data_IF_947851879397
#
_entry.id   IF_947851879397
#
_cell.length_a   1.000
_cell.length_b   1.000
_cell.length_c   1.000
_cell.angle_alpha   90.00
_cell.angle_beta   90.00
_cell.angle_gamma   90.00
#
_symmetry.space_group_name_H-M   'P 1'
#
loop_
_entity.id
_entity.type
_entity.pdbx_description
1 polymer ?
#
# COMPACT_ATOMS: atom_id res chain seq x y z
N UNK A 1 -13.19 14.94 11.55
CA UNK A 1 -11.96 15.13 11.34
C UNK A 1 -11.06 16.00 11.71
N UNK A 2 -11.55 17.42 11.33
CA UNK A 2 -11.02 18.57 12.01
C UNK A 2 -10.57 18.72 13.06
N UNK A 3 -11.79 18.31 13.98
CA UNK A 3 -11.15 18.32 15.54
C UNK A 3 -9.86 17.66 16.19
N UNK A 4 -9.55 16.58 15.99
CA UNK A 4 -9.00 15.71 16.28
C UNK A 4 -7.72 15.85 16.50
N UNK A 5 -7.23 16.87 15.36
CA UNK A 5 -5.68 17.43 14.97
C UNK A 5 -5.58 18.40 15.81
N UNK A 6 -6.97 19.42 15.58
CA UNK A 6 -6.87 20.79 16.24
C UNK A 6 -6.58 20.50 17.57
N UNK A 7 -7.21 19.38 18.14
CA UNK A 7 -7.30 19.08 19.41
C UNK A 7 -5.95 18.49 20.01
N UNK A 8 -4.99 18.06 19.34
CA UNK A 8 -4.05 17.41 19.49
C UNK A 8 -2.97 18.24 19.91
N UNK A 9 -3.28 19.42 18.71
CA UNK A 9 -2.23 20.57 18.51
C UNK A 9 -2.48 21.34 19.87
N UNK A 10 -3.78 21.77 20.48
CA UNK A 10 -4.05 22.63 21.21
C UNK A 10 -3.92 21.81 22.27
N UNK A 11 -3.37 20.54 23.08
CA UNK A 11 -2.74 19.83 24.13
C UNK A 11 -1.47 19.66 23.98
N UNK A 12 -1.03 20.41 23.27
CA UNK A 12 0.64 20.64 23.07
C UNK A 12 1.22 19.09 22.29
N UNK A 13 0.33 18.68 21.65
CA UNK A 13 1.30 17.43 20.95
C UNK A 13 0.81 16.31 21.58
N UNK A 14 0.24 16.25 22.81
CA UNK A 14 -0.93 14.55 22.96
C UNK A 14 -1.74 15.07 23.55
N UNK A 15 -2.90 13.99 23.09
CA UNK A 15 -4.11 13.62 23.51
C UNK A 15 -4.20 12.48 24.22
N UNK A 16 -4.96 12.10 25.11
CA UNK A 16 -4.88 11.34 26.17
C UNK A 16 -6.44 11.07 25.71
N UNK A 17 -6.77 9.67 25.09
CA UNK A 17 -8.40 9.59 24.93
C UNK A 17 -8.57 7.95 25.37
N UNK A 18 -9.64 8.27 25.85
CA UNK A 18 -10.43 6.88 26.71
C UNK A 18 -11.73 6.59 25.76
N UNK A 19 -11.40 5.03 25.17
CA UNK A 19 -12.70 4.63 24.61
C UNK A 19 -14.10 4.22 25.30
N UNK A 20 -15.00 4.75 25.19
CA UNK A 20 -15.85 4.74 26.42
C UNK A 20 -17.11 3.93 25.78
N UNK A 21 -16.91 3.23 24.83
CA UNK A 21 -17.83 2.57 24.01
C UNK A 21 -17.95 1.76 22.97
N UNK A 22 -18.18 0.08 23.29
CA UNK A 22 -18.21 -0.83 21.35
C UNK A 22 -18.62 -0.32 20.25
N UNK A 23 -18.99 1.31 20.28
CA UNK A 23 -19.34 1.91 19.13
C UNK A 23 -18.08 2.43 18.89
N UNK A 24 -17.36 3.22 19.71
CA UNK A 24 -16.20 4.56 19.50
C UNK A 24 -15.31 4.52 17.77
N UNK A 25 -15.48 5.26 17.40
CA UNK A 25 -14.52 5.57 16.21
C UNK A 25 -13.13 4.43 16.68
N UNK A 26 -12.14 3.94 15.59
CA UNK A 26 -10.91 3.29 15.98
C UNK A 26 -10.18 4.47 16.11
N UNK A 27 -9.39 4.77 17.13
CA UNK A 27 -8.06 5.78 17.17
C UNK A 27 -7.31 5.75 16.31
N UNK A 28 -6.82 4.05 15.74
CA UNK A 28 -5.94 4.05 14.37
C UNK A 28 -6.44 4.32 13.50
N UNK A 29 -7.78 4.04 13.31
CA UNK A 29 -8.41 4.05 11.96
C UNK A 29 -8.80 5.92 11.78
N UNK A 30 -8.93 6.50 12.70
CA UNK A 30 -8.43 8.51 13.31
C UNK A 30 -7.06 8.54 12.23
N UNK A 31 -6.54 8.00 12.77
CA UNK A 31 -4.88 8.33 12.57
C UNK A 31 -4.68 8.29 11.06
N UNK A 32 -4.77 6.93 10.53
CA UNK A 32 -4.60 6.59 9.52
C UNK A 32 -5.51 7.61 8.49
N UNK A 33 -6.86 7.78 8.63
CA UNK A 33 -7.10 8.96 7.81
C UNK A 33 -6.40 10.12 7.67
N UNK A 34 -6.18 10.39 9.13
CA UNK A 34 -5.37 12.09 8.89
C UNK A 34 -4.35 11.97 8.29
N UNK A 35 -3.50 11.26 8.43
CA UNK A 35 -2.10 10.91 7.26
C UNK A 35 -2.09 10.18 6.29
N UNK A 36 -3.65 9.62 5.33
CA UNK A 36 -4.12 9.67 4.48
C UNK A 36 -4.57 11.11 3.38
N UNK A 37 -5.37 11.77 4.23
CA UNK A 37 -5.78 13.37 3.84
C UNK A 37 -4.54 14.50 4.27
N UNK A 38 -3.48 13.84 4.88
CA UNK A 38 -2.34 14.99 4.66
C UNK A 38 -2.54 15.95 5.98
N UNK A 39 -3.64 15.72 6.66
CA UNK A 39 -3.71 16.48 7.59
C UNK A 39 -2.75 16.32 9.15
N UNK A 40 -1.88 15.89 8.98
CA UNK A 40 -0.88 16.02 10.00
C UNK A 40 0.00 17.48 9.70
N UNK A 41 0.48 17.95 10.53
CA UNK A 41 1.44 19.10 10.22
C UNK A 41 2.35 19.07 9.34
N UNK A 42 3.27 19.80 8.58
CA UNK A 42 4.20 18.96 7.86
C UNK A 42 5.32 19.42 8.98
N UNK A 43 6.73 18.06 8.64
CA UNK A 43 7.54 18.16 9.91
C UNK A 43 6.92 16.96 10.87
N UNK A 44 6.05 16.67 11.16
CA UNK A 44 5.60 15.68 12.47
C UNK A 44 5.11 14.49 11.59
N UNK A 45 4.97 13.46 13.12
CA UNK A 45 4.36 12.04 13.09
C UNK A 45 3.12 12.08 13.90
N UNK A 46 2.07 11.66 13.36
CA UNK A 46 1.11 11.30 14.41
C UNK A 46 1.16 9.81 14.79
N UNK A 47 0.70 9.58 15.85
CA UNK A 47 1.05 8.13 15.94
C UNK A 47 -0.35 7.61 17.57
N UNK A 48 -0.53 6.55 17.40
CA UNK A 48 -1.32 5.80 18.93
C UNK A 48 -0.63 5.45 19.79
N UNK A 49 -0.21 5.77 20.36
CA UNK A 49 0.20 5.10 22.11
C UNK A 49 -0.89 4.22 22.79
N UNK A 50 -0.79 2.66 22.49
CA UNK A 50 -1.85 2.14 23.71
C UNK A 50 -1.68 2.47 25.19
N UNK A 51 -2.50 2.50 25.95
CA UNK A 51 -2.88 2.94 27.29
C UNK A 51 -2.52 1.47 27.92
N UNK A 52 -2.73 1.23 29.46
CA UNK A 52 -2.38 0.28 30.18
C UNK A 52 -3.80 -0.61 30.28
N UNK A 53 -4.52 -0.17 30.05
CA UNK A 53 -6.30 -0.61 29.73
C UNK A 53 -6.58 -0.76 28.38
N UNK A 54 -7.87 -1.64 28.42
CA UNK A 54 -8.33 -1.80 27.22
C UNK A 54 -9.45 -0.45 27.43
N UNK A 55 -8.97 0.23 25.88
CA UNK A 55 -9.70 1.45 25.39
C UNK A 55 -9.00 2.83 25.68
N UNK A 56 -7.38 2.95 26.52
CA UNK A 56 -6.56 3.98 27.08
C UNK A 56 -6.02 3.68 25.55
N UNK A 57 -5.97 4.99 24.69
CA UNK A 57 -4.84 5.29 24.14
C UNK A 57 -4.07 6.71 24.49
N UNK A 58 -3.37 7.09 23.53
CA UNK A 58 -2.61 8.00 23.67
C UNK A 58 -1.77 8.76 22.19
N UNK A 59 -2.56 9.56 21.88
CA UNK A 59 -2.22 10.13 20.48
C UNK A 59 -1.79 10.89 20.66
N UNK A 60 -0.51 10.88 19.64
CA UNK A 60 1.08 11.68 20.10
C UNK A 60 1.30 12.42 19.02
N UNK A 61 1.43 13.71 18.41
CA UNK A 61 2.44 14.69 17.62
C UNK A 61 3.48 14.72 17.80
N UNK A 62 4.37 13.76 17.56
CA UNK A 62 6.19 13.93 17.59
C UNK A 62 7.15 14.55 16.32
N UNK A 63 8.18 14.75 16.60
CA UNK A 63 8.86 14.99 15.45
C UNK A 63 9.04 13.64 14.94
N UNK A 64 9.53 13.72 13.89
CA UNK A 64 10.02 12.40 13.16
C UNK A 64 10.58 11.92 13.67
N UNK A 65 11.35 10.47 14.45
CA UNK A 65 12.42 10.14 14.58
C UNK A 65 13.85 10.12 13.55
N UNK A 66 14.85 10.23 13.99
CA UNK A 66 16.00 10.58 13.24
C UNK A 66 15.99 9.32 11.60
N UNK A 67 15.89 8.03 11.85
CA UNK A 67 15.86 6.79 11.28
C UNK A 67 14.58 7.89 9.87
N UNK A 68 13.53 8.68 10.46
CA UNK A 68 12.38 8.73 9.23
C UNK A 68 13.11 10.01 8.38
N UNK A 69 14.26 10.64 8.56
CA UNK A 69 15.07 12.24 8.02
C UNK A 69 16.22 11.61 7.58
N UNK A 70 16.87 10.98 7.87
CA UNK A 70 18.04 10.07 7.29
C UNK A 70 18.11 10.53 5.78
N UNK A 71 18.98 10.77 4.81
CA UNK A 71 18.95 10.70 3.57
C UNK A 71 19.09 8.94 3.13
N UNK A 72 18.18 8.59 2.36
CA UNK A 72 18.29 7.13 2.31
C UNK A 72 18.82 6.93 1.08
N UNK A 73 20.51 5.91 0.71
CA UNK A 73 20.50 5.73 -0.89
C UNK A 73 19.72 4.78 -1.68
N UNK A 74 19.45 5.56 -2.74
CA UNK A 74 18.52 5.28 -3.97
C UNK A 74 18.72 3.08 -4.10
N UNK A 75 17.96 3.07 -3.75
CA UNK A 75 17.57 1.46 -4.72
C UNK A 75 17.77 1.61 -6.19
N UNK A 76 18.97 0.70 -6.44
CA UNK A 76 19.17 1.17 -8.30
C UNK A 76 17.93 0.37 -8.71
N UNK A 77 17.28 -0.07 -9.71
CA UNK A 77 16.68 -0.83 -10.50
C UNK A 77 17.07 -1.22 -11.90
N UNK A 78 17.40 -2.81 -11.79
CA UNK A 78 18.68 -3.18 -12.79
C UNK A 78 17.58 -3.03 -14.33
N UNK A 79 18.34 -2.76 -15.60
CA UNK A 79 17.33 -2.40 -17.00
C UNK A 79 17.06 -3.93 -16.93
N UNK A 80 17.98 -4.80 -16.67
CA UNK A 80 17.53 -6.34 -17.03
C UNK A 80 18.45 -7.01 -15.93
N UNK A 81 17.35 -8.15 -15.62
CA UNK A 81 17.88 -9.26 -14.02
C UNK A 81 17.59 -10.96 -15.37
N UNK A 82 18.80 -11.40 -15.25
CA UNK A 82 18.95 -12.62 -15.71
C UNK A 82 18.44 -13.75 -15.23
N UNK A 83 18.57 -13.49 -13.91
CA UNK A 83 18.07 -14.48 -12.48
C UNK A 83 17.18 -13.58 -11.66
N UNK A 84 16.16 -14.17 -11.15
CA UNK A 84 15.28 -13.15 -10.61
C UNK A 84 15.41 -13.81 -9.00
N UNK A 85 15.27 -13.20 -8.29
CA UNK A 85 15.47 -13.48 -6.44
C UNK A 85 13.78 -15.00 -6.42
N UNK A 86 14.51 -15.71 -5.70
CA UNK A 86 13.73 -16.69 -5.44
C UNK A 86 12.34 -16.81 -4.71
N UNK A 87 12.14 -15.47 -3.98
CA UNK A 87 10.65 -15.30 -3.65
C UNK A 87 10.18 -14.79 -5.09
N UNK A 88 10.68 -14.28 -5.87
CA UNK A 88 10.00 -13.50 -7.00
C UNK A 88 9.91 -14.55 -8.12
N UNK A 89 10.51 -15.55 -7.90
CA UNK A 89 10.44 -16.92 -8.79
C UNK A 89 9.31 -17.33 -8.60
N UNK A 90 8.85 -17.66 -7.48
CA UNK A 90 7.60 -18.25 -7.09
C UNK A 90 6.50 -17.36 -7.37
N UNK A 91 6.37 -16.02 -7.15
CA UNK A 91 5.21 -14.61 -7.69
C UNK A 91 5.18 -14.67 -8.80
N UNK A 92 5.96 -15.14 -10.01
CA UNK A 92 6.10 -15.64 -11.20
C UNK A 92 5.67 -16.41 -11.48
N UNK A 93 5.51 -17.94 -10.98
CA UNK A 93 4.64 -19.32 -11.33
C UNK A 93 3.04 -18.77 -10.79
N UNK A 94 3.18 -18.19 -9.97
CA UNK A 94 1.70 -17.96 -9.41
C UNK A 94 1.07 -17.11 -9.80
N UNK A 95 1.80 -16.31 -10.99
CA UNK A 95 0.95 -14.92 -11.26
C UNK A 95 -0.13 -15.64 -12.70
N UNK A 96 -1.01 -16.65 -12.76
CA UNK A 96 -1.94 -16.53 -13.27
C UNK A 96 -2.69 -15.74 -13.53
N UNK A 97 -2.57 -14.94 -14.53
CA UNK A 97 -3.80 -13.67 -15.28
C UNK A 97 -3.20 -12.77 -15.10
N UNK A 98 -4.10 -11.95 -16.47
CA UNK A 98 -3.79 -10.32 -16.47
C UNK A 98 -2.89 -8.93 -15.75
N UNK A 99 -1.73 -9.80 -15.98
CA UNK A 99 -0.79 -8.49 -16.11
C UNK A 99 -0.32 -8.82 -17.51
N UNK A 100 -0.83 -8.32 -18.57
CA UNK A 100 -0.60 -8.31 -20.45
C UNK A 100 -0.13 -6.70 -20.18
N UNK A 101 0.15 -6.42 -19.08
CA UNK A 101 0.97 -4.76 -19.22
C UNK A 101 2.05 -4.67 -19.87
N UNK A 102 2.19 -3.55 -20.72
CA UNK A 102 3.77 -3.41 -20.86
C UNK A 102 4.63 -3.43 -20.30
N UNK A 103 3.97 -2.73 -18.81
CA UNK A 103 4.98 -2.79 -17.47
C UNK A 103 5.11 -3.67 -16.67
N UNK A 104 4.59 -4.96 -16.73
CA UNK A 104 4.80 -6.07 -16.40
C UNK A 104 6.31 -6.33 -16.02
N UNK A 105 7.25 -6.42 -17.00
CA UNK A 105 8.54 -6.38 -16.90
C UNK A 105 9.27 -5.36 -15.78
N UNK A 106 8.71 -4.02 -16.08
CA UNK A 106 8.84 -3.10 -15.13
C UNK A 106 8.80 -3.46 -13.31
N UNK A 107 7.85 -4.00 -13.79
CA UNK A 107 7.48 -4.08 -12.22
C UNK A 107 7.81 -5.58 -11.66
N UNK A 108 7.84 -6.17 -12.10
CA UNK A 108 9.26 -7.32 -11.62
C UNK A 108 10.33 -6.88 -11.39
N UNK A 109 11.36 -6.42 -12.23
CA UNK A 109 12.62 -5.63 -11.94
C UNK A 109 12.37 -4.57 -10.63
N UNK A 110 11.19 -4.05 -10.61
CA UNK A 110 10.87 -3.16 -9.32
C UNK A 110 10.83 -3.87 -8.18
N UNK A 111 10.08 -5.26 -8.14
CA UNK A 111 10.08 -6.66 -7.28
C UNK A 111 11.38 -7.26 -6.28
N UNK A 112 12.12 -7.50 -7.74
CA UNK A 112 13.44 -7.87 -7.65
C UNK A 112 14.69 -7.06 -6.96
N UNK A 113 14.39 -5.91 -7.15
CA UNK A 113 15.24 -4.70 -6.91
C UNK A 113 15.07 -4.68 -5.15
N UNK A 114 13.75 -4.48 -4.75
CA UNK A 114 12.96 -4.55 -3.30
C UNK A 114 13.75 -6.04 -2.63
N UNK A 115 13.46 -6.90 -3.04
CA UNK A 115 13.80 -7.99 -2.64
C UNK A 115 15.74 -8.37 -2.36
N UNK A 116 15.96 -7.92 -3.29
CA UNK A 116 17.61 -7.79 -3.38
C UNK A 116 18.29 -7.28 -1.96
N UNK A 117 17.87 -5.95 -2.16
CA UNK A 117 17.84 -4.83 -1.39
C UNK A 117 17.44 -5.30 -0.06
N UNK A 118 16.42 -6.24 0.17
CA UNK A 118 16.21 -6.37 1.98
C UNK A 118 17.22 -8.05 1.93
N UNK A 119 16.96 -8.42 1.21
CA UNK A 119 18.43 -9.49 1.73
C UNK A 119 19.60 -9.13 1.75
N UNK A 120 19.74 -7.83 1.31
CA UNK A 120 21.52 -7.54 1.50
C UNK A 120 21.56 -6.44 2.76
N UNK A 121 20.56 -6.30 3.93
CA UNK A 121 20.22 -5.54 4.80
C UNK A 121 20.12 -7.45 5.97
N UNK A 122 20.04 -7.96 5.42
CA UNK A 122 19.74 -9.46 6.44
C UNK A 122 18.31 -9.54 6.45
N UNK A 123 17.20 -9.00 6.10
CA UNK A 123 15.90 -9.28 6.05
C UNK A 123 15.43 -10.53 5.13
N UNK A 124 14.52 -11.27 6.26
CA UNK A 124 13.38 -12.39 5.44
C UNK A 124 12.79 -11.81 4.24
N UNK A 125 12.95 -12.54 3.03
CA UNK A 125 12.12 -12.22 2.00
C UNK A 125 11.86 -13.20 1.84
N UNK A 126 10.13 -13.14 1.27
CA UNK A 126 8.90 -14.36 0.94
C UNK A 126 8.24 -13.67 0.23
N UNK A 127 7.70 -15.23 -0.68
CA UNK A 127 6.52 -14.91 -1.58
C UNK A 127 5.14 -14.73 -1.00
N UNK A 128 4.23 -14.12 -1.21
CA UNK A 128 3.39 -13.56 -0.44
C UNK A 128 2.67 -15.00 -0.95
N UNK A 129 1.57 -15.45 0.37
CA UNK A 129 0.68 -17.12 0.25
C UNK A 129 -0.52 -16.37 0.33
N UNK A 130 -1.41 -17.10 -0.66
CA UNK A 130 -2.87 -16.82 -0.13
C UNK A 130 -2.79 -17.60 0.81
N UNK A 131 -3.28 -17.14 2.01
CA UNK A 131 -3.67 -17.63 3.43
C UNK A 131 -5.38 -17.20 3.70
N UNK A 132 -6.53 -18.53 2.76
CA UNK A 132 -7.97 -18.92 3.59
C UNK A 132 -7.91 -18.41 5.16
N UNK A 133 -8.59 -17.71 5.52
CA UNK A 133 -8.99 -17.92 6.88
C UNK A 133 -9.33 -19.34 7.50
N UNK A 134 -9.65 -19.95 6.68
CA UNK A 134 -10.74 -20.94 6.86
C UNK A 134 -9.80 -22.68 6.30
N UNK A 135 -8.75 -22.32 5.82
CA UNK A 135 -8.04 -23.42 5.43
C UNK A 135 -8.10 -24.04 3.92
N UNK A 136 -9.40 -23.58 3.30
CA UNK A 136 -9.37 -24.02 2.24
C UNK A 136 -8.39 -22.94 1.04
N UNK A 137 -7.88 -24.38 0.69
CA UNK A 137 -6.98 -23.42 -0.43
C UNK A 137 -7.56 -23.38 -2.15
N UNK A 138 -8.85 -22.33 -1.99
CA UNK A 138 -9.04 -22.05 -3.05
C UNK A 138 -8.05 -21.03 -3.90
N UNK A 139 -7.81 -21.39 -4.93
CA UNK A 139 -6.51 -20.88 -5.73
C UNK A 139 -6.73 -19.14 -5.66
N UNK A 140 -6.75 -18.71 -4.83
CA UNK A 140 -6.80 -16.75 -4.90
C UNK A 140 -5.64 -16.43 -4.59
N UNK A 141 -5.85 -15.41 -5.61
CA UNK A 141 -4.51 -14.79 -5.83
C UNK A 141 -4.08 -14.07 -4.10
N UNK A 142 -2.57 -14.10 -3.60
CA UNK A 142 -2.33 -13.42 -2.61
C UNK A 142 -2.69 -11.94 -2.82
N UNK A 143 -3.47 -11.40 -1.76
CA UNK A 143 -3.51 -9.80 -2.09
C UNK A 143 -2.15 -9.14 -2.22
N UNK A 144 -0.95 -9.30 -2.30
CA UNK A 144 0.22 -8.68 -2.51
C UNK A 144 1.35 -9.61 -3.23
N UNK A 145 2.69 -8.80 -3.53
CA UNK A 145 3.35 -9.48 -4.08
C UNK A 145 4.57 -10.45 -3.17
N UNK A 146 5.01 -9.89 -2.26
CA UNK A 146 5.92 -10.20 -1.34
C UNK A 146 5.59 -9.89 0.32
N UNK A 147 6.03 -10.95 0.84
CA UNK A 147 6.20 -10.56 2.34
C UNK A 147 7.52 -10.43 2.87
N UNK A 148 7.94 -9.47 3.82
CA UNK A 148 9.30 -8.78 4.31
C UNK A 148 9.21 -9.02 5.40
N UNK A 149 10.32 -9.65 6.12
CA UNK A 149 9.87 -9.40 7.94
C UNK A 149 11.67 -9.29 8.40
N UNK A 150 11.09 -7.93 8.87
CA UNK A 150 12.45 -7.14 9.73
C UNK A 150 12.21 -7.21 11.32
N UNK A 151 13.17 -7.62 12.05
CA UNK A 151 12.98 -7.67 13.51
C UNK A 151 11.64 -8.27 13.62
N UNK A 152 11.15 -9.47 13.20
CA UNK A 152 10.06 -10.05 13.73
C UNK A 152 8.36 -9.39 13.59
N UNK A 153 8.56 -8.23 12.47
CA UNK A 153 7.37 -7.98 11.75
C UNK A 153 7.19 -8.33 10.22
N UNK A 154 6.57 -8.45 9.90
CA UNK A 154 5.96 -9.06 8.34
C UNK A 154 5.63 -7.51 8.22
N UNK A 155 5.93 -6.98 6.75
CA UNK A 155 5.77 -6.21 6.06
C UNK A 155 5.05 -6.90 4.67
N UNK A 156 3.90 -6.35 4.05
CA UNK A 156 3.70 -6.90 2.80
C UNK A 156 3.64 -5.52 1.74
N UNK A 157 4.43 -6.29 0.98
CA UNK A 157 4.69 -5.15 -0.84
C UNK A 157 3.63 -6.05 -1.65
N UNK A 158 3.20 -4.69 -2.11
CA UNK A 158 2.28 -5.09 -3.90
C UNK A 158 3.35 -4.07 -4.73
N UNK A 159 2.77 -4.24 -5.72
CA UNK A 159 3.24 -3.78 -7.31
C UNK A 159 1.73 -3.54 -7.83
N UNK A 160 1.16 -2.64 -8.54
CA UNK A 160 -0.13 -2.86 -9.35
C UNK A 160 -0.05 -1.46 -10.15
N UNK A 161 -0.24 -1.57 -11.24
CA UNK A 161 -0.74 -0.84 -11.90
C UNK A 161 -1.93 -0.48 -11.93
N UNK A 162 -2.50 0.72 -11.83
CA UNK A 162 -3.98 1.80 -11.27
C UNK A 162 -4.20 1.99 -12.38
N UNK A 163 -5.99 1.74 -12.64
CA UNK A 163 -6.48 1.91 -13.67
C UNK A 163 -6.94 3.23 -13.47
N UNK A 164 -6.85 3.95 -14.17
CA UNK A 164 -7.72 5.37 -14.99
C UNK A 164 -9.46 5.02 -15.40
N UNK A 165 -10.21 5.98 -15.03
CA UNK A 165 -11.63 6.28 -15.69
C UNK A 165 -11.87 6.88 -16.79
N UNK A 166 -12.06 6.21 -17.86
CA UNK A 166 -12.33 7.13 -19.33
C UNK A 166 -13.95 7.03 -19.29
N UNK A 167 -14.47 8.01 -20.07
CA UNK A 167 -15.69 7.60 -20.68
C UNK A 167 -16.44 6.67 -21.48
N UNK A 168 -17.16 5.75 -21.20
CA UNK A 168 -17.75 4.98 -22.17
C UNK A 168 -18.60 5.03 -23.16
N UNK A 169 -17.73 4.24 -24.27
CA UNK A 169 -18.36 4.91 -25.47
C UNK A 169 -19.17 3.48 -25.73
N UNK A 170 -20.21 3.68 -25.91
CA UNK A 170 -21.46 2.35 -25.78
C UNK A 170 -21.58 1.98 -27.14
N UNK A 171 -21.30 0.40 -27.30
CA UNK A 171 -21.33 -0.32 -28.78
C UNK A 171 -22.57 -0.25 -29.13
N UNK A 172 -22.89 -0.15 -30.56
CA UNK A 172 -24.24 -0.84 -31.16
C UNK A 172 -24.94 -2.12 -30.34
N UNK A 173 -24.43 -2.96 -30.25
CA UNK A 173 -25.31 -3.63 -29.42
C UNK A 173 -25.98 -3.12 -27.98
N UNK A 174 -25.06 -2.35 -27.15
CA UNK A 174 -25.36 -1.65 -25.87
C UNK A 174 -26.83 -1.13 -26.52
N UNK A 175 -26.42 0.49 -26.87
CA UNK A 175 -27.42 1.34 -27.96
C UNK A 175 -28.53 0.26 -28.21
N UNK A 176 -28.67 -0.35 -29.00
CA UNK A 176 -30.08 -1.27 -29.51
C UNK A 176 -30.64 -1.99 -28.08
N UNK A 177 -29.54 -2.64 -26.95
CA UNK A 177 -30.59 -3.12 -26.02
C UNK A 177 -31.31 -2.31 -25.05
N UNK A 178 -30.34 -1.08 -24.67
CA UNK A 178 -30.80 0.13 -23.96
C UNK A 178 -32.44 1.04 -24.54
N UNK A 179 -32.10 0.72 -26.21
CA UNK A 179 -33.78 1.31 -26.61
C UNK A 179 -34.46 0.43 -26.20
N UNK A 180 -33.85 -0.56 -26.19
CA UNK A 180 -35.25 -2.30 -26.50
C UNK A 180 -35.54 -2.77 -24.75
N UNK A 181 -34.79 -2.51 -23.44
CA UNK A 181 -34.69 -2.46 -21.78
C UNK A 181 -34.81 -1.12 -21.65
N UNK A 182 -35.01 0.05 -21.67
CA UNK A 182 -34.79 1.01 -20.69
C UNK A 182 -34.16 0.88 -19.22
N UNK A 183 -34.31 -0.34 -18.59
CA UNK A 183 -34.01 -0.44 -17.07
C UNK A 183 -32.52 -1.22 -17.22
N UNK A 184 -32.06 -1.21 -18.09
CA UNK A 184 -30.75 -2.28 -18.91
C UNK A 184 -29.40 -0.48 -18.64
N UNK A 185 -29.12 0.04 -18.19
CA UNK A 185 -28.27 1.10 -18.13
C UNK A 185 -26.79 0.55 -18.58
N UNK A 186 -26.00 0.84 -19.87
CA UNK A 186 -24.56 0.56 -19.98
C UNK A 186 -23.74 1.38 -18.91
N UNK A 187 -22.60 0.04 -18.92
CA UNK A 187 -21.69 1.46 -17.98
C UNK A 187 -21.60 2.77 -18.28
N UNK A 188 -21.31 3.87 -17.91
CA UNK A 188 -20.42 5.03 -17.67
C UNK A 188 -19.88 5.42 -18.09
N UNK A 189 -18.44 4.56 -17.70
CA UNK A 189 -17.07 4.73 -17.43
C UNK A 189 -16.43 3.53 -17.71
N UNK A 190 -15.70 3.14 -18.74
CA UNK A 190 -14.57 2.27 -18.67
C UNK A 190 -12.76 2.11 -17.99
N UNK A 191 -12.82 1.10 -17.46
CA UNK A 191 -11.94 1.29 -16.27
C UNK A 191 -10.42 0.54 -17.34
N UNK A 192 -9.51 1.74 -17.94
CA UNK A 192 -8.09 1.35 -18.35
C UNK A 192 -6.52 1.27 -17.91
N UNK A 193 -6.04 0.35 -18.09
CA UNK A 193 -4.58 1.01 -17.55
C UNK A 193 -4.30 2.23 -17.30
N UNK A 194 -3.39 2.95 -16.42
CA UNK A 194 -3.56 4.38 -15.99
C UNK A 194 -2.00 4.42 -16.78
N UNK A 195 -1.24 3.68 -17.20
CA UNK A 195 0.22 2.99 -17.80
C UNK A 195 2.02 3.86 -16.66
N UNK A 196 1.14 3.50 -15.39
CA UNK A 196 1.94 3.99 -14.18
C UNK A 196 2.09 2.51 -13.07
N UNK A 197 3.20 2.51 -12.96
CA UNK A 197 2.97 1.45 -11.38
C UNK A 197 3.06 2.24 -9.86
N UNK A 198 2.36 1.26 -9.47
CA UNK A 198 2.37 1.32 -7.94
C UNK A 198 2.95 0.62 -7.35
N UNK A 199 3.52 1.19 -6.02
CA UNK A 199 4.33 0.25 -5.14
C UNK A 199 3.55 0.75 -4.05
N UNK A 200 2.79 -0.29 -2.96
CA UNK A 200 2.26 0.13 -1.78
C UNK A 200 3.00 -1.18 -0.58
N UNK A 201 3.28 -0.82 0.35
CA UNK A 201 3.54 -1.45 1.34
C UNK A 201 2.74 -1.19 2.58
N UNK A 202 1.93 -2.98 3.06
CA UNK A 202 1.18 -2.74 4.14
C UNK A 202 2.10 -3.16 5.06
N UNK A 203 1.06 -3.87 6.24
CA UNK A 203 1.47 -4.90 7.51
C UNK A 203 2.25 -4.45 8.05
N UNK A 204 2.73 -4.62 9.24
CA UNK A 204 4.01 -4.30 9.94
C UNK A 204 3.28 -2.84 10.92
N UNK A 205 4.37 -2.75 11.79
CA UNK A 205 4.27 -1.38 12.38
C UNK A 205 4.20 0.28 11.32
N UNK A 206 4.08 1.20 12.05
CA UNK A 206 4.34 2.95 10.95
C UNK A 206 5.68 2.34 10.06
N UNK A 207 5.65 2.78 8.58
CA UNK A 207 6.42 3.25 8.03
C UNK A 207 7.02 4.76 7.50
N UNK A 208 8.09 4.98 6.31
CA UNK A 208 8.18 6.39 6.80
C UNK A 208 7.12 6.76 5.18
N UNK A 209 7.02 5.82 4.01
CA UNK A 209 6.04 6.06 3.34
C UNK A 209 5.76 4.83 2.79
N UNK A 210 4.50 4.47 2.59
CA UNK A 210 3.84 3.23 2.56
C UNK A 210 3.26 3.09 1.12
N UNK A 211 3.78 4.33 0.17
CA UNK A 211 2.97 4.21 -1.51
C UNK A 211 3.85 5.00 -2.23
N UNK A 212 3.93 4.56 -3.09
CA UNK A 212 4.94 5.39 -4.63
C UNK A 212 4.49 4.80 -5.81
N UNK A 213 4.93 5.85 -7.02
CA UNK A 213 4.77 5.45 -7.71
C UNK A 213 5.93 5.71 -8.69
N UNK A 214 6.19 5.08 -9.71
CA UNK A 214 6.76 4.88 -10.86
C UNK A 214 6.81 5.83 -11.31
N UNK A 215 7.53 7.20 -11.78
CA UNK A 215 7.20 8.04 -12.95
C UNK A 215 8.59 8.41 -13.75
N UNK A 216 9.69 7.57 -13.42
CA UNK A 216 10.79 8.20 -14.32
C UNK A 216 11.82 6.98 -14.33
N UNK A 217 11.78 5.84 -13.91
CA UNK A 217 12.61 4.84 -14.45
C UNK A 217 13.68 4.43 -13.18
N UNK A 218 14.24 5.67 -12.65
CA UNK A 218 14.90 5.49 -11.62
C UNK A 218 14.16 5.26 -9.92
N UNK A 219 14.45 4.19 -9.33
CA UNK A 219 13.43 4.53 -8.11
C UNK A 219 14.35 5.08 -6.97
N UNK A 220 14.45 6.35 -7.01
CA UNK A 220 14.95 7.50 -5.69
C UNK A 220 13.78 6.97 -4.82
N UNK A 221 13.17 6.97 -4.79
CA UNK A 221 11.57 6.78 -4.10
C UNK A 221 11.25 5.26 -2.97
N UNK A 222 12.21 4.02 -4.00
CA UNK A 222 11.49 2.72 -2.86
C UNK A 222 12.76 2.72 -1.99
N UNK A 223 13.61 3.80 -1.91
CA UNK A 223 14.80 3.57 -0.82
C UNK A 223 14.12 3.91 0.58
N UNK A 224 12.72 4.65 0.56
CA UNK A 224 12.23 4.84 1.64
C UNK A 224 11.24 3.57 2.11
N UNK A 225 11.51 2.60 2.08
CA UNK A 225 10.97 1.29 1.81
C UNK A 225 11.52 0.62 2.75
N UNK A 226 12.89 0.67 2.97
CA UNK A 226 14.04 -0.09 3.71
C UNK A 226 14.68 0.46 5.03
#
# INVERSE_FOLDING_TARGET
MEQSIADVVAAGGRLEVVRTADKGPSYEALVKSAIRFNKVPAGKILVVERGARWGEATIVLTDPPEWMTVALEPIPVPERVSKFDSALTQVRADATGKRNSPLRQRGHRILHAIATACAARGFEVAAAVSRDRYGNHTQQRPPHDLDITVSGHTFTVSVTEPTKRVEHQPTSAELRQAEKYSWTPYPKYDYVPAGLLKVEVGGGPAVRQGTWTDRDGSLTDVAQIL
#
